data_IF_619248073833
#
_entry.id   IF_619248073833
#
_cell.length_a   1.000
_cell.length_b   1.000
_cell.length_c   1.000
_cell.angle_alpha   90.00
_cell.angle_beta   90.00
_cell.angle_gamma   90.00
#
_symmetry.space_group_name_H-M   'P 1'
#
loop_
_entity.id
_entity.type
_entity.pdbx_description
1 polymer ?
#
# COMPACT_ATOMS: atom_id res chain seq x y z
N UNK A 1 42.84 -1.74 54.05
CA UNK A 1 41.83 -2.48 54.33
C UNK A 1 40.49 -2.15 53.18
N UNK A 2 39.84 -3.27 53.08
CA UNK A 2 39.19 -3.23 52.06
C UNK A 2 37.42 -2.66 52.45
N UNK A 3 36.85 -2.24 51.36
CA UNK A 3 35.23 -2.93 51.08
C UNK A 3 33.98 -1.89 50.54
N UNK A 4 33.42 -1.69 49.71
CA UNK A 4 32.74 -1.47 49.47
C UNK A 4 31.38 -2.70 50.99
N UNK A 5 30.21 -1.57 50.37
CA UNK A 5 29.33 -2.18 49.95
C UNK A 5 28.08 -1.29 49.82
N UNK A 6 27.23 -1.86 48.52
CA UNK A 6 25.94 -1.74 47.98
C UNK A 6 24.39 -0.46 49.28
N UNK A 7 24.02 -0.19 48.16
CA UNK A 7 22.47 0.45 47.80
C UNK A 7 21.84 0.89 49.57
N UNK A 8 21.11 2.37 48.81
CA UNK A 8 19.78 2.36 49.24
C UNK A 8 19.45 3.41 48.02
N UNK A 9 18.04 2.53 47.41
CA UNK A 9 17.33 2.94 46.52
C UNK A 9 16.69 4.13 46.74
N UNK A 10 16.35 5.38 46.23
CA UNK A 10 14.93 5.63 46.19
C UNK A 10 14.75 6.98 44.48
N UNK A 11 13.56 6.37 44.03
CA UNK A 11 13.50 6.93 42.23
C UNK A 11 12.52 7.94 43.02
N UNK A 12 12.96 9.45 42.28
CA UNK A 12 12.29 10.43 42.30
C UNK A 12 12.78 10.73 41.03
N UNK A 13 11.38 10.53 40.23
CA UNK A 13 11.01 10.97 38.19
C UNK A 13 10.79 12.93 38.47
N UNK A 14 11.43 13.10 37.75
CA UNK A 14 11.32 14.66 37.44
C UNK A 14 11.41 14.62 35.41
N UNK A 15 10.22 14.54 34.93
CA UNK A 15 9.82 14.75 33.58
C UNK A 15 10.41 16.14 32.87
N UNK A 16 11.54 15.81 32.16
CA UNK A 16 12.13 17.12 31.53
C UNK A 16 11.05 16.58 30.02
N UNK A 17 10.54 17.15 29.08
CA UNK A 17 9.66 17.17 28.27
C UNK A 17 11.11 16.44 26.93
N UNK A 18 10.71 15.34 26.73
CA UNK A 18 11.60 14.51 25.44
C UNK A 18 10.97 15.68 24.21
N UNK A 19 11.54 16.38 23.11
CA UNK A 19 11.35 16.97 22.19
C UNK A 19 11.53 15.42 21.52
N UNK A 20 10.01 15.34 20.80
CA UNK A 20 10.40 14.03 19.70
C UNK A 20 11.56 13.68 18.57
N UNK A 21 11.88 13.19 18.99
CA UNK A 21 13.25 12.45 18.21
C UNK A 21 12.37 12.02 17.20
N UNK A 22 12.78 12.53 15.78
CA UNK A 22 12.42 11.84 14.75
C UNK A 22 12.62 10.17 14.74
N UNK A 23 10.94 9.88 14.94
CA UNK A 23 11.27 8.23 15.26
C UNK A 23 11.94 8.04 13.94
N UNK A 24 12.89 7.57 13.72
CA UNK A 24 13.73 6.95 12.59
C UNK A 24 12.82 5.34 11.15
N UNK A 25 12.34 6.13 10.90
CA UNK A 25 11.41 5.51 9.99
C UNK A 25 12.11 4.57 9.31
N UNK A 26 12.54 3.04 9.52
CA UNK A 26 13.39 2.41 8.81
C UNK A 26 12.65 2.50 7.31
N UNK A 27 13.37 3.13 6.48
CA UNK A 27 13.14 3.34 5.28
C UNK A 27 14.09 2.54 4.03
N UNK A 28 13.11 1.40 4.56
CA UNK A 28 13.24 0.01 4.17
C UNK A 28 12.36 0.51 2.58
N UNK A 29 13.06 0.89 1.70
CA UNK A 29 12.62 0.94 0.09
C UNK A 29 11.41 -0.18 -0.14
N UNK A 30 10.25 1.06 0.18
CA UNK A 30 8.53 0.00 -0.04
C UNK A 30 9.09 -0.77 -0.86
N UNK A 31 9.23 -1.94 -1.50
CA UNK A 31 9.46 -2.32 -2.73
C UNK A 31 7.57 -2.17 -3.14
N UNK A 32 7.77 -1.66 -4.92
CA UNK A 32 6.26 -1.23 -5.08
C UNK A 32 6.64 -2.12 -6.42
N UNK A 33 5.48 -3.04 -7.27
CA UNK A 33 5.04 -3.68 -8.76
C UNK A 33 3.97 -2.25 -9.07
N UNK A 34 4.10 -2.13 -10.15
CA UNK A 34 3.13 -2.04 -11.21
C UNK A 34 2.11 -2.63 -11.31
N UNK A 35 0.79 -2.56 -11.01
CA UNK A 35 -0.56 -3.22 -11.36
C UNK A 35 -1.18 -2.85 -12.40
N UNK A 36 -1.80 -3.16 -13.48
CA UNK A 36 -2.58 -3.18 -14.06
C UNK A 36 -4.18 -3.12 -13.57
N UNK A 37 -5.20 -2.32 -14.13
CA UNK A 37 -6.61 -1.88 -13.31
C UNK A 37 -7.25 -2.74 -14.38
N UNK A 38 -7.82 -3.46 -13.87
CA UNK A 38 -8.68 -4.39 -14.81
C UNK A 38 -10.02 -3.28 -15.20
N UNK A 39 -10.62 -3.66 -16.44
CA UNK A 39 -11.62 -3.19 -17.21
C UNK A 39 -12.61 -2.54 -16.53
N UNK A 40 -13.13 -3.43 -15.37
CA UNK A 40 -14.45 -3.48 -14.22
C UNK A 40 -13.79 -2.68 -13.51
N UNK A 41 -12.94 -1.93 -13.18
CA UNK A 41 -12.63 -1.22 -12.43
C UNK A 41 -11.94 0.05 -13.25
N UNK A 42 -11.42 0.04 -14.16
CA UNK A 42 -11.42 1.66 -15.22
C UNK A 42 -13.27 1.91 -15.03
N UNK A 43 -13.89 1.12 -15.68
CA UNK A 43 -15.61 1.69 -16.09
C UNK A 43 -15.99 2.00 -14.53
N UNK A 44 -16.23 1.69 -13.21
CA UNK A 44 -16.37 2.63 -11.96
C UNK A 44 -15.94 3.76 -12.02
N UNK A 45 -14.22 4.22 -12.37
CA UNK A 45 -13.64 5.18 -12.45
C UNK A 45 -14.51 6.19 -14.04
N UNK A 46 -15.52 5.31 -14.69
CA UNK A 46 -15.81 6.27 -15.61
C UNK A 46 -17.08 6.18 -15.48
N UNK A 47 -17.75 6.15 -14.65
CA UNK A 47 -19.19 5.61 -14.39
C UNK A 47 -19.76 7.49 -14.29
N UNK A 48 -20.69 7.80 -14.10
CA UNK A 48 -21.17 9.20 -13.29
C UNK A 48 -21.05 9.35 -12.64
N UNK A 49 -20.07 11.16 -11.76
CA UNK A 49 -20.48 11.29 -10.34
C UNK A 49 -21.79 11.17 -9.65
N UNK A 50 -21.92 10.40 -8.42
CA UNK A 50 -23.36 10.21 -7.92
C UNK A 50 -23.96 11.95 -7.43
N UNK A 51 -24.74 12.04 -7.38
CA UNK A 51 -25.35 13.58 -6.75
C UNK A 51 -24.98 13.82 -5.75
N UNK A 52 -24.78 14.87 -5.47
CA UNK A 52 -23.93 16.03 -4.02
C UNK A 52 -25.41 15.60 -2.90
N UNK A 53 -24.51 15.05 -1.60
CA UNK A 53 -25.58 14.83 -0.40
C UNK A 53 -25.73 16.27 0.35
N UNK A 54 -27.13 16.23 0.46
CA UNK A 54 -27.54 17.13 1.21
C UNK A 54 -27.48 17.35 2.73
N UNK A 55 -27.13 17.94 3.59
CA UNK A 55 -26.66 18.04 5.05
C UNK A 55 -28.32 17.38 5.26
N UNK A 56 -27.36 16.87 6.92
CA UNK A 56 -28.91 16.19 7.34
C UNK A 56 -29.25 17.91 8.73
N UNK A 57 -30.75 18.05 8.25
CA UNK A 57 -31.50 19.13 9.23
C UNK A 57 -32.17 18.95 10.19
N UNK A 58 -32.53 19.38 10.86
CA UNK A 58 -33.62 19.06 11.64
C UNK A 58 -33.40 18.10 13.11
N UNK A 59 -32.32 17.94 13.35
CA UNK A 59 -31.78 17.47 14.51
C UNK A 59 -31.60 18.32 15.39
N UNK A 60 -30.80 17.65 16.85
CA UNK A 60 -30.47 19.14 18.09
C UNK A 60 -29.19 19.49 17.70
N UNK A 61 -29.05 20.64 17.94
CA UNK A 61 -27.69 21.36 17.77
C UNK A 61 -26.42 20.78 17.85
N UNK A 62 -26.08 19.88 18.72
CA UNK A 62 -24.93 19.14 18.89
C UNK A 62 -24.84 17.98 18.15
N UNK A 63 -26.13 17.63 17.33
CA UNK A 63 -26.00 16.68 16.42
C UNK A 63 -25.65 16.88 14.66
N UNK A 64 -27.07 18.49 14.69
CA UNK A 64 -26.28 19.05 13.38
C UNK A 64 -24.68 19.46 13.39
N UNK A 65 -23.81 20.05 14.45
CA UNK A 65 -22.49 19.93 14.86
C UNK A 65 -22.07 18.95 13.87
N UNK A 66 -22.53 17.51 14.87
CA UNK A 66 -21.21 16.62 14.30
C UNK A 66 -21.53 16.06 12.77
N UNK A 67 -22.85 16.50 12.39
CA UNK A 67 -23.24 15.81 10.95
C UNK A 67 -22.59 17.00 9.71
N UNK A 68 -22.21 18.08 10.37
CA UNK A 68 -21.61 19.26 9.35
C UNK A 68 -20.03 19.06 9.40
N UNK A 69 -19.02 18.77 10.72
CA UNK A 69 -17.60 17.56 10.52
C UNK A 69 -17.73 16.73 9.74
N UNK A 70 -18.80 15.98 9.59
CA UNK A 70 -18.60 14.50 8.92
C UNK A 70 -18.59 14.82 7.20
N UNK A 71 -19.61 15.98 7.14
CA UNK A 71 -20.07 16.11 5.76
C UNK A 71 -18.62 17.35 5.47
N UNK A 72 -17.53 18.19 6.56
CA UNK A 72 -16.48 18.40 5.67
C UNK A 72 -15.46 17.28 5.48
N UNK A 73 -15.40 16.23 6.31
CA UNK A 73 -14.51 15.03 6.39
C UNK A 73 -14.84 14.41 4.62
N UNK A 74 -16.24 13.95 4.51
CA UNK A 74 -16.55 13.58 3.17
C UNK A 74 -16.38 14.02 2.00
N UNK A 75 -16.44 15.58 1.98
CA UNK A 75 -16.27 16.68 1.10
C UNK A 75 -14.54 16.54 0.79
N UNK A 76 -13.46 16.34 1.34
CA UNK A 76 -12.31 16.04 1.59
C UNK A 76 -12.39 14.14 0.83
N UNK A 77 -12.68 13.81 1.39
CA UNK A 77 -12.45 12.33 0.77
C UNK A 77 -13.52 12.24 -1.09
N UNK A 78 -14.46 13.12 -1.24
CA UNK A 78 -14.86 13.22 -2.62
C UNK A 78 -14.08 14.22 -3.37
N UNK A 79 -13.42 14.97 -2.65
CA UNK A 79 -12.65 15.53 -3.57
C UNK A 79 -11.31 15.06 -4.24
N UNK A 80 -10.45 13.95 -3.12
CA UNK A 80 -9.79 13.34 -3.48
C UNK A 80 -10.15 11.94 -4.70
N UNK A 81 -11.02 11.41 -4.33
CA UNK A 81 -12.09 10.42 -5.28
C UNK A 81 -11.63 11.25 -7.27
N UNK A 82 -12.21 12.32 -6.53
CA UNK A 82 -12.64 12.82 -8.14
C UNK A 82 -11.00 13.40 -8.68
N UNK A 83 -10.46 13.60 -7.99
CA UNK A 83 -8.79 13.63 -8.35
C UNK A 83 -8.10 12.33 -9.26
N UNK A 84 -8.27 10.99 -8.53
CA UNK A 84 -8.24 9.45 -8.89
C UNK A 84 -8.86 9.61 -10.08
N UNK A 85 -9.94 9.65 -10.12
CA UNK A 85 -11.27 9.39 -11.68
C UNK A 85 -10.65 10.23 -12.21
N UNK A 86 -9.96 11.69 -12.54
CA UNK A 86 -9.77 12.38 -13.95
C UNK A 86 -8.18 12.04 -13.78
N UNK A 87 -6.91 11.73 -13.01
CA UNK A 87 -5.97 10.60 -12.98
C UNK A 87 -6.12 9.45 -14.26
N UNK A 88 -7.40 8.52 -13.68
CA UNK A 88 -7.68 6.98 -14.39
C UNK A 88 -7.70 7.91 -15.55
N UNK A 89 -9.03 8.96 -16.11
CA UNK A 89 -9.53 8.93 -17.47
C UNK A 89 -8.35 9.71 -18.22
N UNK A 90 -7.55 10.50 -17.75
CA UNK A 90 -6.41 11.09 -18.29
C UNK A 90 -5.66 9.87 -18.66
N UNK A 91 -4.99 8.81 -17.77
CA UNK A 91 -4.23 7.59 -18.27
C UNK A 91 -4.75 6.66 -19.57
N UNK A 92 -5.82 6.15 -19.15
CA UNK A 92 -6.69 5.36 -19.95
C UNK A 92 -6.86 6.38 -21.33
N UNK A 93 -7.48 7.63 -21.85
CA UNK A 93 -7.47 7.69 -22.59
C UNK A 93 -5.99 8.12 -23.69
N UNK A 94 -4.89 7.97 -22.78
CA UNK A 94 -3.69 8.35 -23.36
C UNK A 94 -3.08 6.47 -23.39
N UNK A 95 -3.56 6.00 -22.97
CA UNK A 95 -2.74 4.43 -23.29
C UNK A 95 -3.98 3.22 -23.24
N UNK A 96 -4.96 3.43 -23.35
CA UNK A 96 -6.30 2.28 -23.67
C UNK A 96 -5.79 1.26 -22.03
N UNK A 97 -5.36 1.87 -21.05
CA UNK A 97 -5.31 1.10 -19.59
C UNK A 97 -4.51 1.96 -18.48
N UNK A 98 -4.65 1.63 -17.44
CA UNK A 98 -4.50 2.05 -15.92
C UNK A 98 -3.09 1.70 -15.42
N UNK A 99 -1.97 1.76 -14.84
CA UNK A 99 -1.18 1.19 -14.39
C UNK A 99 -1.01 2.20 -12.85
N UNK A 100 -1.01 1.34 -11.89
CA UNK A 100 -1.37 1.97 -10.28
C UNK A 100 -0.21 1.37 -9.41
N UNK A 101 0.83 2.09 -9.27
CA UNK A 101 1.63 1.58 -7.71
C UNK A 101 1.25 1.06 -6.32
N UNK A 102 1.60 -0.52 -6.10
CA UNK A 102 0.63 -1.14 -5.14
C UNK A 102 2.09 -1.53 -4.48
N UNK A 103 1.54 -1.92 -3.19
CA UNK A 103 2.81 -2.74 -2.15
C UNK A 103 2.98 -4.14 -3.05
N UNK A 104 4.48 -4.34 -3.26
CA UNK A 104 4.94 -5.35 -3.48
C UNK A 104 4.35 -6.62 -2.17
N UNK A 105 3.95 -6.24 -1.09
CA UNK A 105 4.26 -7.09 -0.42
C UNK A 105 2.13 -8.22 0.46
N UNK A 106 1.81 -7.02 -0.55
CA UNK A 106 0.33 -7.33 -1.15
C UNK A 106 -0.29 -8.94 -2.18
N UNK A 107 1.27 -8.93 -3.08
CA UNK A 107 1.55 -10.16 -3.92
C UNK A 107 2.56 -11.05 -3.36
N UNK A 108 2.62 -11.14 -2.14
CA UNK A 108 3.28 -12.31 -1.71
C UNK A 108 3.13 -13.60 -2.51
N UNK A 109 2.10 -14.26 -2.65
CA UNK A 109 1.66 -15.24 -4.14
C UNK A 109 2.88 -15.21 -5.62
N UNK A 110 3.92 -15.23 -5.09
CA UNK A 110 5.24 -15.67 -6.28
C UNK A 110 5.14 -16.38 -6.92
N UNK A 111 4.27 -17.08 -7.47
CA UNK A 111 3.85 -18.62 -7.89
C UNK A 111 4.97 -18.79 -8.84
N UNK A 112 5.82 -19.85 -8.24
CA UNK A 112 7.21 -20.53 -8.59
C UNK A 112 7.56 -20.51 -10.10
N UNK A 113 8.43 -19.35 -10.50
CA UNK A 113 8.40 -18.94 -11.88
C UNK A 113 8.47 -20.73 -12.44
N UNK A 114 7.51 -21.72 -13.72
CA UNK A 114 8.02 -22.44 -14.00
C UNK A 114 9.77 -23.00 -14.19
N UNK A 115 10.32 -23.27 -13.12
CA UNK A 115 11.95 -23.60 -13.60
C UNK A 115 12.26 -23.90 -14.72
N UNK A 116 12.90 -23.14 -15.60
CA UNK A 116 13.23 -24.35 -17.22
C UNK A 116 13.74 -25.42 -16.71
N UNK A 117 13.20 -26.61 -17.25
CA UNK A 117 13.44 -27.76 -17.24
C UNK A 117 14.85 -27.88 -17.69
N UNK A 118 15.69 -28.51 -16.41
CA UNK A 118 17.13 -28.30 -17.14
C UNK A 118 16.61 -29.74 -17.82
N UNK A 119 16.99 -30.31 -19.33
CA UNK A 119 17.07 -31.03 -20.08
C UNK A 119 18.51 -31.64 -18.93
N UNK A 120 17.93 -33.09 -18.52
CA UNK A 120 18.78 -33.94 -18.30
C UNK A 120 19.42 -34.60 -19.32
N UNK A 121 21.03 -33.93 -19.24
CA UNK A 121 21.56 -33.86 -20.91
C UNK A 121 21.52 -35.86 -21.13
N UNK A 122 20.45 -36.31 -22.38
CA UNK A 122 20.60 -37.77 -22.43
C UNK A 122 21.73 -38.08 -23.20
N UNK A 123 23.41 -38.90 -22.66
CA UNK A 123 23.93 -39.22 -22.93
C UNK A 123 23.70 -39.64 -24.45
N UNK A 124 23.95 -39.24 -25.07
CA UNK A 124 23.42 -39.64 -27.24
C UNK A 124 24.66 -40.43 -26.54
N UNK A 125 24.30 -41.93 -26.81
CA UNK A 125 25.65 -43.20 -27.04
C UNK A 125 25.52 -42.90 -28.49
N UNK A 126 27.02 -42.79 -28.95
CA UNK A 126 27.02 -42.81 -30.45
C UNK A 126 27.22 -44.50 -30.90
N UNK A 127 26.69 -44.82 -31.71
CA UNK A 127 26.58 -46.29 -32.71
C UNK A 127 27.80 -45.94 -33.04
N UNK A 128 29.05 -46.74 -33.39
CA UNK A 128 29.83 -47.03 -34.10
C UNK A 128 29.51 -47.41 -35.55
N UNK A 129 29.70 -47.66 -36.32
CA UNK A 129 29.66 -48.17 -38.03
C UNK A 129 30.03 -49.43 -37.51
N UNK A 130 29.81 -50.75 -38.13
CA UNK A 130 30.46 -51.84 -38.54
C UNK A 130 31.23 -51.75 -39.69
N UNK A 131 32.82 -52.46 -39.22
CA UNK A 131 33.42 -52.08 -40.28
C UNK A 131 33.09 -53.84 -41.12
N UNK A 132 33.17 -53.42 -42.54
CA UNK A 132 33.12 -54.32 -43.78
C UNK A 132 34.76 -54.35 -43.95
#
# INVERSE_FOLDING_TARGET
>A
MASSPDKVKEATANLQPASPAPVASDCSAKKTVKVRMSQSQIDLFMSPDPPPLNPVKGVGKEMENRFAEIDAQLKILEDEVRADKAMVRKQYELKGYVECEADADLFLARAPRPGRRRARHGVVVKKKPAAN
#
